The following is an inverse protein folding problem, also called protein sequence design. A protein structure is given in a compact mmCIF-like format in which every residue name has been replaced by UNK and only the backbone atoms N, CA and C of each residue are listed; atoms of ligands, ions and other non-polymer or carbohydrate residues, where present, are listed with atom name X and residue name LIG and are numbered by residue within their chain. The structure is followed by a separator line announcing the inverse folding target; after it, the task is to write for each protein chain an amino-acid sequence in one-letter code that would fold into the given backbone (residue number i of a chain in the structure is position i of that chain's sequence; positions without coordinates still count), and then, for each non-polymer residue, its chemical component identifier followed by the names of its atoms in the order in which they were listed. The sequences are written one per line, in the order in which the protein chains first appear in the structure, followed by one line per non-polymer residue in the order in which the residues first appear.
data_IF_511833569027
#
_entry.id   IF_511833569027
#
_cell.length_a   1.000
_cell.length_b   1.000
_cell.length_c   1.000
_cell.angle_alpha   90.00
_cell.angle_beta   90.00
_cell.angle_gamma   90.00
#
_symmetry.space_group_name_H-M   'P 1'
#
loop_
_entity.id
_entity.type
_entity.pdbx_description
1 polymer ?
#
# COMPACT_ATOMS: atom_id res chain seq x y z
N UNK A 1 -40.01 36.69 -0.37
CA UNK A 1 -38.82 35.90 0.59
C UNK A 1 -38.26 34.62 -0.17
N UNK A 2 -38.80 33.21 -0.36
CA UNK A 2 -39.08 32.29 -1.00
C UNK A 2 -38.19 31.68 -1.86
N UNK A 3 -38.70 32.65 -3.20
CA UNK A 3 -37.85 32.31 -4.22
C UNK A 3 -36.04 32.54 -4.57
N UNK A 4 -35.32 33.13 -3.22
CA UNK A 4 -34.01 33.35 -3.58
C UNK A 4 -33.65 32.27 -2.91
N UNK A 5 -33.78 31.72 -1.82
CA UNK A 5 -33.60 30.36 -1.02
C UNK A 5 -33.50 28.98 -1.82
N UNK A 6 -34.40 28.79 -3.15
CA UNK A 6 -35.03 27.72 -3.93
C UNK A 6 -34.06 27.64 -4.87
N UNK A 7 -33.53 29.49 -5.01
CA UNK A 7 -32.54 29.26 -6.24
C UNK A 7 -30.92 28.54 -5.65
N UNK A 8 -30.64 29.15 -4.79
CA UNK A 8 -29.33 29.14 -4.02
C UNK A 8 -29.34 27.23 -3.77
N UNK A 9 -30.30 26.56 -3.50
CA UNK A 9 -30.38 25.64 -3.48
C UNK A 9 -30.14 24.32 -4.60
N UNK A 10 -31.02 24.88 -5.58
CA UNK A 10 -30.84 24.85 -6.92
C UNK A 10 -29.28 24.93 -7.40
N UNK A 11 -28.97 25.85 -7.30
CA UNK A 11 -27.31 26.20 -7.21
C UNK A 11 -26.46 25.21 -7.07
N UNK A 12 -26.58 25.36 -5.47
CA UNK A 12 -25.66 23.71 -5.07
C UNK A 12 -25.71 22.59 -5.45
N UNK A 13 -27.31 21.89 -5.41
CA UNK A 13 -27.49 21.06 -6.11
C UNK A 13 -26.93 20.84 -7.30
N UNK A 14 -27.00 21.91 -8.39
CA UNK A 14 -26.27 21.24 -9.78
C UNK A 14 -24.34 21.63 -9.87
N UNK A 15 -24.12 22.58 -8.51
CA UNK A 15 -22.93 22.32 -8.51
C UNK A 15 -22.48 20.91 -7.86
N UNK A 16 -22.94 20.56 -6.82
CA UNK A 16 -22.71 18.97 -6.89
C UNK A 16 -22.68 17.98 -7.83
N UNK A 17 -24.01 18.14 -8.53
CA UNK A 17 -23.85 17.10 -9.32
C UNK A 17 -22.88 17.54 -10.75
N UNK A 18 -22.37 18.95 -10.56
CA UNK A 18 -21.29 18.78 -11.76
C UNK A 18 -19.83 18.11 -11.14
N UNK A 19 -19.93 18.38 -9.41
CA UNK A 19 -18.43 17.99 -9.28
C UNK A 19 -18.56 16.45 -9.06
N UNK A 20 -19.58 15.92 -8.65
CA UNK A 20 -19.62 13.93 -8.67
C UNK A 20 -19.65 13.91 -10.38
N UNK A 21 -19.80 14.26 -11.49
CA UNK A 21 -19.93 14.29 -12.95
C UNK A 21 -17.80 14.15 -13.17
N UNK A 22 -17.76 15.25 -12.60
CA UNK A 22 -16.64 15.22 -12.98
C UNK A 22 -15.14 14.36 -12.35
N UNK A 23 -15.79 14.17 -10.73
CA UNK A 23 -15.04 12.92 -10.20
C UNK A 23 -15.42 11.45 -10.97
N UNK A 24 -16.36 10.94 -11.84
CA UNK A 24 -16.66 10.07 -12.77
C UNK A 24 -16.11 10.01 -13.90
N UNK A 25 -15.06 10.81 -14.58
CA UNK A 25 -14.59 11.06 -15.45
C UNK A 25 -13.29 10.37 -15.71
N UNK A 26 -13.80 8.95 -16.40
CA UNK A 26 -12.42 8.22 -16.19
C UNK A 26 -11.21 9.10 -16.64
N UNK A 27 -10.12 8.74 -16.22
CA UNK A 27 -8.73 8.78 -16.26
C UNK A 27 -8.66 8.27 -18.35
N UNK A 28 -8.34 10.02 -18.72
CA UNK A 28 -8.17 9.62 -20.16
C UNK A 28 -6.98 9.14 -20.69
N UNK A 29 -6.91 7.77 -21.59
CA UNK A 29 -5.79 7.29 -22.13
C UNK A 29 -4.57 7.59 -22.68
N UNK A 30 -4.96 9.16 -22.56
CA UNK A 30 -3.56 9.85 -22.85
C UNK A 30 -2.26 9.61 -21.88
N UNK A 31 -1.59 9.00 -22.34
CA UNK A 31 0.18 9.01 -21.62
C UNK A 31 0.78 10.30 -21.84
N UNK A 32 0.66 10.98 -20.73
CA UNK A 32 0.33 12.46 -20.19
C UNK A 32 2.63 12.81 -20.63
N UNK A 33 3.46 11.99 -20.34
CA UNK A 33 4.46 12.40 -21.04
C UNK A 33 4.68 11.38 -22.10
N UNK A 34 5.14 11.68 -23.52
CA UNK A 34 5.95 10.63 -24.56
C UNK A 34 7.28 10.04 -23.69
N UNK A 35 7.31 8.46 -24.29
CA UNK A 35 8.36 7.89 -23.25
C UNK A 35 9.95 8.50 -23.65
N UNK A 36 10.01 8.65 -25.12
CA UNK A 36 10.99 9.32 -25.61
C UNK A 36 11.34 10.99 -25.16
N UNK A 37 10.77 11.30 -24.53
CA UNK A 37 11.03 12.81 -23.49
C UNK A 37 11.57 12.55 -21.93
N UNK A 38 11.59 11.27 -21.27
CA UNK A 38 12.52 11.15 -20.36
C UNK A 38 13.27 10.42 -20.57
N UNK A 39 14.74 11.02 -20.21
CA UNK A 39 15.60 10.33 -20.81
C UNK A 39 15.70 9.20 -19.60
N UNK A 40 16.73 8.16 -20.05
CA UNK A 40 16.19 6.50 -19.23
C UNK A 40 17.03 7.02 -17.74
N UNK A 41 18.53 7.98 -17.73
CA UNK A 41 18.66 7.63 -16.59
C UNK A 41 18.11 8.60 -15.70
N UNK A 42 17.38 9.19 -15.71
CA UNK A 42 16.11 9.96 -14.83
C UNK A 42 15.41 9.10 -14.15
N UNK A 43 14.73 8.21 -14.93
CA UNK A 43 14.06 6.87 -14.13
C UNK A 43 14.79 5.72 -13.46
N UNK A 44 16.64 5.59 -14.20
CA UNK A 44 16.97 4.25 -13.37
C UNK A 44 17.13 4.03 -12.18
N UNK A 45 16.91 2.94 -11.28
CA UNK A 45 16.74 3.19 -9.48
C UNK A 45 18.50 2.87 -9.23
N UNK A 46 19.10 2.86 -10.09
CA UNK A 46 20.35 2.63 -9.82
C UNK A 46 20.94 4.41 -8.99
N UNK A 47 20.30 5.18 -9.74
CA UNK A 47 20.51 6.59 -8.51
C UNK A 47 19.88 7.00 -7.21
N UNK A 48 20.54 7.07 -6.77
CA UNK A 48 20.03 7.71 -5.28
C UNK A 48 18.92 8.47 -5.29
N UNK A 49 18.91 9.38 -5.90
CA UNK A 49 18.00 10.30 -6.18
C UNK A 49 16.57 9.73 -6.49
N UNK A 50 16.23 8.63 -7.34
CA UNK A 50 15.18 7.85 -7.80
C UNK A 50 15.30 7.28 -6.91
N UNK A 51 15.94 6.55 -6.38
CA UNK A 51 14.88 5.45 -5.20
C UNK A 51 14.30 6.41 -4.21
N UNK A 52 15.22 7.71 -3.92
CA UNK A 52 14.58 8.73 -2.71
C UNK A 52 13.12 9.08 -3.31
N UNK A 53 12.73 9.77 -4.07
CA UNK A 53 11.78 10.10 -5.24
C UNK A 53 10.97 8.93 -5.29
N UNK A 54 10.93 7.64 -5.36
CA UNK A 54 10.20 6.65 -5.47
C UNK A 54 10.02 6.59 -4.00
N UNK A 55 10.58 6.14 -2.94
CA UNK A 55 10.31 6.44 -1.30
C UNK A 55 9.59 7.28 -1.23
N UNK A 56 9.65 8.54 -1.11
CA UNK A 56 9.01 9.73 -0.69
C UNK A 56 7.57 9.65 -1.57
N UNK A 57 7.65 9.29 -2.78
CA UNK A 57 5.92 9.53 -3.06
C UNK A 57 5.42 8.34 -2.81
N UNK A 58 5.50 7.30 -2.72
CA UNK A 58 4.91 5.96 -1.89
C UNK A 58 4.46 6.67 -0.41
N UNK A 59 5.74 7.09 0.30
CA UNK A 59 5.12 7.41 1.75
C UNK A 59 4.29 8.78 1.68
N UNK A 60 4.65 9.60 0.68
CA UNK A 60 3.48 10.59 0.28
C UNK A 60 2.07 10.00 0.23
N UNK A 61 1.56 9.41 -0.68
CA UNK A 61 0.64 8.91 -0.85
C UNK A 61 -0.36 8.36 0.45
N UNK A 62 0.52 7.48 1.08
CA UNK A 62 0.21 6.69 2.33
C UNK A 62 -0.62 7.44 3.19
N UNK A 63 0.23 8.77 3.01
CA UNK A 63 -0.46 10.26 3.78
C UNK A 63 -1.45 10.23 3.44
N UNK A 64 -2.06 10.08 2.44
CA UNK A 64 -3.29 11.06 1.71
C UNK A 64 -4.41 9.84 1.59
N UNK A 65 -4.45 8.48 2.16
CA UNK A 65 -5.26 7.77 1.90
C UNK A 65 -6.84 8.28 2.29
N UNK A 66 -7.64 7.49 1.80
CA UNK A 66 -8.93 7.37 2.22
C UNK A 66 -9.61 6.19 2.41
N UNK A 67 -10.30 6.11 3.08
CA UNK A 67 -10.24 6.37 4.51
C UNK A 67 -8.75 6.48 5.07
N UNK A 68 -8.92 7.40 6.39
CA UNK A 68 -7.88 7.48 7.20
C UNK A 68 -7.03 6.29 7.80
N UNK A 69 -5.68 5.69 7.73
CA UNK A 69 -5.16 4.60 8.52
C UNK A 69 -4.52 4.68 9.73
N UNK A 70 -4.80 4.42 10.55
CA UNK A 70 -4.07 3.67 11.84
C UNK A 70 -3.08 2.88 11.94
N UNK A 71 -2.65 2.29 11.36
CA UNK A 71 -1.22 1.46 11.53
C UNK A 71 -0.67 1.54 9.82
N UNK A 72 -0.66 2.66 8.98
CA UNK A 72 -0.04 2.21 7.99
C UNK A 72 1.80 2.69 8.61
N UNK A 73 2.16 1.71 7.78
CA UNK A 73 3.51 2.00 7.89
C UNK A 73 4.65 2.85 7.09
N UNK A 74 5.67 2.86 7.52
CA UNK A 74 6.59 3.91 6.58
C UNK A 74 7.42 2.93 5.66
N UNK A 75 7.36 3.59 4.56
CA UNK A 75 8.25 2.27 3.45
C UNK A 75 9.78 2.90 3.31
N UNK A 76 10.50 1.95 3.23
CA UNK A 76 11.63 2.18 2.90
C UNK A 76 12.63 1.36 1.23
N UNK A 77 13.40 1.91 1.24
CA UNK A 77 14.23 1.28 0.22
C UNK A 77 14.68 0.08 0.41
N UNK A 78 14.49 -1.12 -0.24
CA UNK A 78 15.37 -2.28 0.46
C UNK A 78 16.03 -3.16 -0.76
N UNK A 79 17.37 -3.54 -0.82
CA UNK A 79 18.54 -3.69 -1.60
C UNK A 79 17.87 -5.27 -2.54
N UNK A 80 17.29 -5.88 -1.36
CA UNK A 80 17.25 -7.28 -1.93
C UNK A 80 16.17 -7.23 -2.95
N UNK A 81 14.94 -6.60 -2.55
CA UNK A 81 13.63 -6.57 -3.35
C UNK A 81 13.96 -5.58 -4.68
N UNK A 82 15.09 -4.46 -4.93
CA UNK A 82 15.20 -4.01 -6.06
C UNK A 82 16.18 -4.75 -6.60
N UNK A 83 16.78 -5.90 -6.17
CA UNK A 83 17.99 -6.80 -6.83
C UNK A 83 16.64 -7.43 -7.79
N UNK A 84 15.73 -8.24 -7.21
CA UNK A 84 14.93 -9.13 -7.70
C UNK A 84 13.90 -8.51 -8.86
N UNK A 85 13.15 -6.91 -8.83
CA UNK A 85 13.05 -6.19 -9.60
C UNK A 85 13.44 -6.00 -10.71
N UNK A 86 14.86 -5.38 -10.74
CA UNK A 86 15.93 -5.29 -11.44
C UNK A 86 15.90 -6.93 -12.61
N UNK A 87 15.88 -8.18 -12.14
CA UNK A 87 15.97 -8.65 -12.62
C UNK A 87 14.90 -9.94 -13.18
N UNK A 88 13.44 -9.54 -12.63
CA UNK A 88 12.53 -9.38 -13.28
C UNK A 88 12.52 -8.47 -14.66
N UNK A 89 12.16 -7.06 -14.70
CA UNK A 89 12.46 -6.33 -15.84
C UNK A 89 13.54 -6.88 -16.75
N UNK A 90 14.45 -7.20 -16.68
CA UNK A 90 15.65 -7.76 -17.52
C UNK A 90 14.94 -8.70 -18.44
N UNK A 91 13.80 -9.57 -17.99
CA UNK A 91 12.89 -10.60 -18.75
C UNK A 91 12.22 -9.80 -19.92
N UNK A 92 11.59 -8.74 -20.09
CA UNK A 92 11.41 -7.71 -20.63
C UNK A 92 9.99 -7.89 -21.38
N UNK A 93 9.47 -8.64 -19.97
CA UNK A 93 7.51 -8.96 -20.19
C UNK A 93 6.96 -8.13 -19.74
N UNK A 94 6.31 -7.78 -21.22
CA UNK A 94 5.52 -6.41 -21.01
C UNK A 94 4.42 -6.81 -20.47
N UNK A 95 3.73 -5.94 -19.41
CA UNK A 95 2.47 -6.06 -17.97
C UNK A 95 2.44 -7.15 -17.55
N UNK A 96 2.92 -7.98 -17.76
CA UNK A 96 3.04 -9.43 -16.97
C UNK A 96 3.42 -9.47 -15.31
N UNK A 97 3.15 -9.99 -14.47
CA UNK A 97 3.38 -9.88 -13.50
C UNK A 97 4.72 -11.68 -12.85
N UNK A 98 5.47 -11.26 -12.38
CA UNK A 98 6.09 -13.00 -12.05
C UNK A 98 4.94 -13.55 -11.64
N UNK A 99 5.07 -15.33 -11.13
CA UNK A 99 4.58 -15.77 -10.52
C UNK A 99 4.87 -15.28 -8.73
N UNK A 100 3.65 -15.44 -7.53
CA UNK A 100 3.68 -15.18 -6.93
C UNK A 100 5.12 -15.97 -5.88
N UNK A 101 5.72 -17.03 -6.20
CA UNK A 101 6.81 -17.94 -5.63
C UNK A 101 8.05 -16.96 -5.90
N UNK A 102 8.09 -16.55 -6.96
CA UNK A 102 9.45 -15.73 -7.70
C UNK A 102 9.32 -14.11 -6.76
N UNK A 103 8.45 -14.09 -5.93
CA UNK A 103 8.45 -12.54 -5.13
C UNK A 103 8.66 -12.70 -3.83
N UNK A 104 9.36 -13.87 -3.41
CA UNK A 104 9.88 -14.11 -2.25
C UNK A 104 11.77 -13.47 -2.34
N UNK A 105 11.27 -12.03 -0.82
CA UNK A 105 12.31 -11.90 -0.60
C UNK A 105 13.20 -12.32 0.80
N UNK A 106 14.22 -12.87 0.42
CA UNK A 106 14.79 -13.36 2.20
C UNK A 106 14.64 -12.35 3.08
N UNK A 107 13.89 -12.99 4.77
CA UNK A 107 13.45 -12.06 5.77
C UNK A 107 12.51 -11.15 5.54
N UNK A 108 12.00 -10.67 4.29
CA UNK A 108 10.67 -9.97 4.28
C UNK A 108 9.40 -11.15 3.81
N UNK A 109 9.73 -11.85 3.23
CA UNK A 109 8.72 -13.02 2.61
C UNK A 109 8.19 -11.96 1.45
N UNK A 110 7.06 -12.60 0.75
CA UNK A 110 6.53 -12.05 -0.37
C UNK A 110 6.45 -10.94 -0.58
N UNK A 111 6.93 -10.38 -1.44
CA UNK A 111 6.72 -8.79 -1.81
C UNK A 111 6.13 -8.62 -3.11
N UNK A 112 5.29 -7.28 -2.56
CA UNK A 112 4.26 -7.20 -3.50
C UNK A 112 4.97 -6.14 -4.76
N UNK A 113 4.59 -6.55 -5.80
CA UNK A 113 5.06 -5.88 -7.29
C UNK A 113 4.48 -4.66 -7.72
N UNK A 114 4.83 -3.33 -8.16
CA UNK A 114 3.81 -2.93 -8.73
C UNK A 114 4.73 -2.21 -10.35
N UNK A 115 3.99 -2.68 -11.38
CA UNK A 115 4.35 -2.27 -12.74
C UNK A 115 4.01 -0.85 -13.19
N UNK A 116 5.23 -0.19 -13.21
CA UNK A 116 4.75 1.53 -13.63
C UNK A 116 4.56 1.50 -15.04
N UNK A 117 3.35 1.01 -15.57
CA UNK A 117 2.97 1.14 -17.20
C UNK A 117 1.59 0.80 -17.07
N UNK A 118 0.79 0.34 -15.91
CA UNK A 118 -0.53 0.17 -15.84
C UNK A 118 -1.58 1.21 -15.40
N UNK A 119 -2.97 1.22 -16.01
CA UNK A 119 -3.20 1.95 -15.64
C UNK A 119 -4.33 1.51 -14.23
N UNK A 120 -4.19 0.13 -13.76
CA UNK A 120 -4.76 0.01 -12.41
C UNK A 120 -2.88 -0.62 -11.19
N UNK A 121 -3.27 -0.03 -10.45
CA UNK A 121 -2.52 -0.65 -9.67
C UNK A 121 -2.72 -2.31 -8.86
N UNK A 122 -1.19 -3.06 -9.50
CA UNK A 122 -1.84 -4.38 -8.90
C UNK A 122 -0.67 -4.88 -7.65
N UNK A 123 -0.72 -4.88 -6.86
CA UNK A 123 0.16 -5.44 -5.82
C UNK A 123 -0.28 -6.65 -5.08
N UNK A 124 0.89 -7.64 -4.32
CA UNK A 124 0.44 -8.49 -3.06
C UNK A 124 0.79 -7.37 -1.74
N UNK A 125 -0.25 -7.72 -1.18
CA UNK A 125 -0.84 -6.88 -0.57
C UNK A 125 -2.18 -7.11 -0.42
N UNK A 126 -2.74 -7.49 -1.47
CA UNK A 126 -4.11 -7.94 -1.97
C UNK A 126 -3.98 -9.36 -1.98
N UNK A 127 -4.22 -9.75 -0.57
CA UNK A 127 -4.54 -11.35 0.09
C UNK A 127 -5.86 -11.23 -0.98
N UNK A 128 -6.32 -12.17 -1.87
CA UNK A 128 -7.52 -12.49 -2.56
C UNK A 128 -9.35 -12.30 -1.86
N UNK A 129 -9.02 -11.99 -0.64
CA UNK A 129 -10.33 -12.59 0.20
C UNK A 129 -10.40 -10.97 1.08
N UNK A 130 -9.18 -9.99 0.82
CA UNK A 130 -9.10 -8.93 2.05
C UNK A 130 -8.37 -7.73 1.29
N UNK A 131 -8.70 -7.32 -0.12
CA UNK A 131 -8.10 -6.33 -1.14
C UNK A 131 -8.97 -5.39 -0.72
N UNK A 132 -10.28 -5.71 -0.27
CA UNK A 132 -10.78 -4.27 0.11
C UNK A 132 -10.36 -3.97 1.96
N UNK A 133 -9.49 -4.02 2.45
CA UNK A 133 -9.09 -3.64 3.38
C UNK A 133 -7.14 -3.42 3.39
N UNK A 134 -6.91 -2.42 2.73
CA UNK A 134 -5.24 -2.47 2.52
C UNK A 134 -4.77 -1.79 4.03
N UNK A 135 -5.39 -1.90 4.88
CA UNK A 135 -5.02 -1.14 6.05
C UNK A 135 -6.16 -0.76 7.17
N UNK A 136 -6.22 -0.70 8.44
CA UNK A 136 -7.02 -0.37 9.42
C UNK A 136 -7.48 1.34 9.39
N UNK A 137 -8.76 1.20 9.35
CA UNK A 137 -9.53 2.42 9.42
C UNK A 137 -9.11 2.74 10.83
N UNK A 138 -9.26 4.03 11.04
CA UNK A 138 -8.74 4.77 12.07
C UNK A 138 -8.18 6.51 12.00
N UNK A 139 -7.80 6.38 13.30
CA UNK A 139 -7.35 8.07 13.82
C UNK A 139 -5.55 7.56 12.98
N UNK A 140 -5.16 8.23 12.12
CA UNK A 140 -3.44 8.32 12.48
C UNK A 140 -2.66 7.69 13.27
N UNK A 141 -1.59 6.81 13.04
CA UNK A 141 -1.13 6.33 14.07
C UNK A 141 -1.62 5.78 15.60
N UNK A 142 -2.76 5.74 15.46
CA UNK A 142 -3.65 4.98 16.31
C UNK A 142 -3.11 3.30 17.13
N UNK A 143 -3.18 2.92 16.21
CA UNK A 143 -2.08 1.35 16.48
C UNK A 143 -0.24 1.75 16.35
N UNK A 144 0.13 3.19 16.59
CA UNK A 144 1.46 3.50 17.06
C UNK A 144 1.72 4.66 17.33
N UNK A 145 1.28 4.83 18.40
CA UNK A 145 1.20 6.58 19.04
C UNK A 145 2.68 6.97 19.67
N UNK A 146 3.85 5.61 19.66
CA UNK A 146 4.92 6.39 20.03
C UNK A 146 5.82 6.09 19.22
N UNK A 147 5.23 5.63 17.65
CA UNK A 147 6.33 5.28 16.74
C UNK A 147 5.66 6.21 15.55
N UNK A 148 4.80 7.08 15.74
CA UNK A 148 4.54 7.71 14.47
C UNK A 148 5.35 8.76 14.25
N UNK A 149 5.59 8.72 12.44
CA UNK A 149 6.44 9.82 11.75
C UNK A 149 5.30 10.81 11.34
N UNK A 150 5.50 12.00 11.11
CA UNK A 150 4.40 13.02 10.50
C UNK A 150 3.60 12.81 10.32
N UNK A 151 2.96 12.57 11.66
CA UNK A 151 1.64 11.96 12.23
C UNK A 151 0.22 11.05 11.62
N UNK A 152 1.37 10.17 11.06
CA UNK A 152 0.50 9.60 9.92
C UNK A 152 1.25 8.14 9.42
N UNK A 153 2.43 7.60 9.54
CA UNK A 153 3.48 6.72 9.01
C UNK A 153 4.03 6.27 10.44
N UNK A 154 3.59 4.54 10.73
CA UNK A 154 3.97 3.95 11.64
C UNK A 154 5.74 3.47 11.39
N UNK A 155 6.38 3.35 12.38
CA UNK A 155 7.72 2.88 12.04
C UNK A 155 8.47 1.97 12.98
N UNK A 156 7.21 1.02 14.01
CA UNK A 156 7.30 0.03 14.41
C UNK A 156 6.72 -1.23 13.69
N UNK A 157 7.68 -1.74 12.07
CA UNK A 157 7.34 -2.89 11.73
C UNK A 157 7.73 -3.93 12.32
N UNK A 158 7.12 -4.84 12.57
CA UNK A 158 7.62 -6.62 12.64
C UNK A 158 8.09 -7.31 11.59
N UNK A 159 9.15 -7.87 11.52
CA UNK A 159 10.00 -8.34 10.35
C UNK A 159 9.45 -10.12 10.38
N UNK A 160 8.63 -10.47 11.09
CA UNK A 160 8.24 -11.62 10.67
C UNK A 160 6.82 -11.92 10.38
N UNK A 161 6.47 -13.14 9.81
CA UNK A 161 5.16 -13.03 9.19
C UNK A 161 4.40 -14.10 9.73
N UNK A 162 2.94 -14.14 10.17
CA UNK A 162 2.23 -15.32 10.17
C UNK A 162 1.50 -15.57 8.88
N UNK A 163 1.46 -16.96 9.01
CA UNK A 163 1.55 -17.45 7.90
C UNK A 163 -0.74 -17.84 7.85
N UNK A 164 -1.02 -17.73 8.61
CA UNK A 164 -2.75 -17.63 9.15
C UNK A 164 -3.01 -16.14 9.52
N UNK A 165 -4.08 -15.92 8.92
CA UNK A 165 -4.67 -14.53 9.33
C UNK A 165 -5.29 -14.44 10.96
N UNK A 166 -6.41 -15.61 11.21
CA UNK A 166 -6.79 -15.60 11.92
C UNK A 166 -5.42 -15.91 13.30
N UNK A 167 -4.04 -15.85 13.29
CA UNK A 167 -3.38 -16.08 14.43
C UNK A 167 -3.78 -15.71 15.39
N UNK A 168 -4.10 -14.40 15.95
CA UNK A 168 -4.59 -14.26 16.96
C UNK A 168 -5.76 -15.15 17.68
N UNK A 169 -6.33 -15.38 17.10
CA UNK A 169 -7.32 -16.69 17.60
C UNK A 169 -6.57 -17.35 18.20
N UNK A 170 -5.76 -18.59 17.10
CA UNK A 170 -5.25 -19.89 17.03
C UNK A 170 -4.34 -19.43 18.17
N UNK A 171 -3.57 -18.51 18.47
CA UNK A 171 -2.62 -18.94 19.71
C UNK A 171 -3.33 -18.82 20.84
N UNK A 172 -4.64 -18.81 21.34
CA UNK A 172 -5.42 -18.55 22.32
C UNK A 172 -5.96 -20.05 22.41
N UNK A 173 -5.98 -20.47 21.04
CA UNK A 173 -6.71 -22.12 21.02
C UNK A 173 -5.12 -23.38 21.74
N UNK A 174 -4.28 -23.34 20.13
CA UNK A 174 -2.95 -24.36 20.80
C UNK A 174 -1.44 -23.61 20.87
N UNK A 175 -0.46 -23.76 21.73
CA UNK A 175 0.43 -23.39 21.37
C UNK A 175 1.48 -24.04 19.85
N UNK A 176 1.06 -25.09 19.75
CA UNK A 176 1.39 -25.76 18.65
C UNK A 176 1.62 -24.93 17.17
N UNK A 177 1.08 -24.28 16.81
CA UNK A 177 1.23 -23.03 16.21
C UNK A 177 2.66 -21.74 16.04
N UNK A 178 2.82 -21.73 16.88
CA UNK A 178 3.81 -20.59 17.91
C UNK A 178 5.16 -21.87 17.63
N UNK A 179 4.97 -23.23 17.85
CA UNK A 179 6.10 -24.23 17.93
C UNK A 179 6.02 -24.42 16.82
N UNK A 180 5.62 -24.70 15.51
CA UNK A 180 5.31 -24.61 14.25
C UNK A 180 5.98 -23.64 13.48
N UNK A 181 5.88 -22.61 13.92
CA UNK A 181 6.74 -21.60 13.43
C UNK A 181 5.25 -20.65 11.93
N UNK A 182 4.15 -21.41 12.27
CA UNK A 182 2.62 -20.93 11.75
C UNK A 182 2.34 -19.50 11.83
N UNK A 183 2.75 -19.42 13.37
CA UNK A 183 2.44 -17.57 13.52
C UNK A 183 3.62 -17.03 14.39
N UNK A 184 4.51 -16.77 13.71
CA UNK A 184 6.15 -15.93 13.91
C UNK A 184 5.29 -14.84 14.06
N UNK A 185 4.72 -14.19 13.46
CA UNK A 185 4.97 -12.50 13.77
C UNK A 185 3.85 -12.64 15.48
N UNK A 186 2.68 -13.19 15.40
CA UNK A 186 1.99 -12.58 16.58
C UNK A 186 2.54 -13.57 17.73
N UNK A 187 3.23 -14.53 18.03
CA UNK A 187 3.86 -15.58 18.76
C UNK A 187 5.61 -14.50 19.28
N UNK A 188 6.34 -14.01 18.76
CA UNK A 188 7.33 -13.57 18.98
C UNK A 188 7.56 -12.14 18.70
N UNK A 189 6.76 -11.56 17.87
CA UNK A 189 7.20 -9.95 17.95
C UNK A 189 6.38 -8.98 18.73
N UNK A 190 6.95 -7.92 19.56
CA UNK A 190 6.31 -7.30 20.97
C UNK A 190 4.85 -7.01 20.22
N UNK A 191 4.26 -6.57 21.15
CA UNK A 191 2.77 -5.98 21.13
C UNK A 191 2.50 -4.88 20.64
N UNK A 192 3.71 -3.79 20.79
CA UNK A 192 3.73 -2.41 20.22
C UNK A 192 4.01 -2.61 18.61
N UNK A 193 4.37 -4.01 17.92
CA UNK A 193 5.15 -4.24 16.39
C UNK A 193 3.88 -4.17 15.62
N UNK A 194 3.69 -3.66 14.26
CA UNK A 194 2.71 -3.70 13.53
C UNK A 194 3.19 -4.67 12.60
N UNK A 195 2.16 -6.25 13.16
CA UNK A 195 2.37 -7.45 11.67
C UNK A 195 0.82 -7.97 11.15
N UNK A 196 -0.19 -6.78 11.74
CA UNK A 196 -1.60 -7.62 11.28
C UNK A 196 -2.08 -6.71 10.17
N UNK A 197 -2.67 -7.74 9.33
CA UNK A 197 -3.14 -7.18 8.29
C UNK A 197 -4.90 -7.38 8.47
N UNK A 198 -5.77 -6.29 8.60
CA UNK A 198 -6.76 -6.30 9.12
C UNK A 198 -7.89 -6.37 7.95
N UNK A 199 -9.25 -6.99 7.55
CA UNK A 199 -10.18 -6.94 8.70
C UNK A 199 -10.10 -8.24 9.36
N UNK A 200 -10.33 -9.02 10.85
CA UNK A 200 -10.90 -9.82 11.37
C UNK A 200 -12.60 -9.41 11.94
N UNK A 201 -12.84 -8.47 11.76
CA UNK A 201 -14.40 -8.18 11.93
C UNK A 201 -15.05 -8.22 10.78
#
# INVERSE_FOLDING_TARGET
MYTRGALLVLVLFLLNIIVELDTARPWGNKQQFPPHLIPDNALHPRRSVVRRKIVLYHNFFRTKVRPRAANMLLMTWHAGAARQAQAYAEKCQFLKHNDVRENQVPHLGTCGQNLFVAAQKTPCGNYHSITQYPYKIGEPCGDCPNHCLSGSLCTNACHKMDYYSNCPELVSITKEVCERGLCNATCNCAEEKIHRNYPWR
#
